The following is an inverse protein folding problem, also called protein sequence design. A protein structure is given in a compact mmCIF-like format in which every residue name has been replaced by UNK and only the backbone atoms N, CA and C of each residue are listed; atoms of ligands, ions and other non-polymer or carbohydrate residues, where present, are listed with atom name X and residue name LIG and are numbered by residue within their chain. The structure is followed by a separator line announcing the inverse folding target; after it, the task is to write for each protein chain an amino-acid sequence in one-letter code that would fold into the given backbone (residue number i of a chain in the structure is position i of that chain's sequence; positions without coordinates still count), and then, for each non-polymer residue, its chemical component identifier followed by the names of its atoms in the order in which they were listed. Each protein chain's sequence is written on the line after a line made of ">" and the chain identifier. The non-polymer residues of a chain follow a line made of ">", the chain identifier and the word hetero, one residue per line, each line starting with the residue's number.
data_IF_474366280779
#
_entry.id   IF_474366280779
#
_cell.length_a   1.000
_cell.length_b   1.000
_cell.length_c   1.000
_cell.angle_alpha   90.00
_cell.angle_beta   90.00
_cell.angle_gamma   90.00
#
_symmetry.space_group_name_H-M   'P 1'
#
loop_
_entity.id
_entity.type
_entity.pdbx_description
1 polymer ?
#
# COMPACT_ATOMS: atom_id res chain seq x y z
N UNK A 1 -15.45 1.13 15.65
CA UNK A 1 -15.57 2.75 16.14
C UNK A 1 -15.39 2.64 17.61
N UNK A 2 -16.09 1.80 18.16
CA UNK A 2 -16.07 1.43 20.06
C UNK A 2 -14.74 2.13 20.55
N UNK A 3 -13.53 1.92 20.00
CA UNK A 3 -12.80 2.05 20.73
C UNK A 3 -12.26 3.74 20.42
N UNK A 4 -12.82 4.82 19.82
CA UNK A 4 -12.97 6.02 19.53
C UNK A 4 -14.11 6.58 20.04
N UNK A 5 -13.01 8.05 20.60
CA UNK A 5 -14.33 9.26 20.93
C UNK A 5 -14.10 9.88 19.90
N UNK A 6 -15.37 10.89 19.65
CA UNK A 6 -15.31 11.55 18.48
C UNK A 6 -14.61 13.25 18.91
N UNK A 7 -13.64 13.72 19.03
CA UNK A 7 -13.45 15.00 19.36
C UNK A 7 -14.05 15.92 18.62
N UNK A 8 -13.58 16.12 17.23
CA UNK A 8 -14.30 17.42 16.39
C UNK A 8 -14.46 16.94 14.87
N UNK A 9 -15.23 17.31 14.12
CA UNK A 9 -15.35 17.41 12.59
C UNK A 9 -13.93 18.31 12.22
N UNK A 10 -12.67 17.68 11.45
CA UNK A 10 -11.93 18.97 11.05
C UNK A 10 -11.74 19.10 9.84
N UNK A 11 -12.81 19.00 8.94
CA UNK A 11 -13.47 19.07 7.75
C UNK A 11 -14.41 17.78 6.95
N UNK A 12 -15.31 19.24 6.12
CA UNK A 12 -16.21 18.16 5.43
C UNK A 12 -15.83 18.67 3.89
N UNK A 13 -16.09 17.92 3.51
CA UNK A 13 -15.68 17.53 1.74
C UNK A 13 -16.46 16.83 1.08
N UNK A 14 -16.52 16.91 -0.32
CA UNK A 14 -17.36 16.23 -1.40
C UNK A 14 -17.12 14.49 -0.98
N UNK A 15 -16.15 14.55 -0.55
CA UNK A 15 -15.55 13.01 -0.16
C UNK A 15 -15.93 12.43 1.47
N UNK A 16 -16.37 13.13 2.07
CA UNK A 16 -16.28 12.57 3.74
C UNK A 16 -16.44 13.88 4.40
N UNK A 17 -16.12 12.70 5.60
CA UNK A 17 -15.66 13.84 7.24
C UNK A 17 -14.60 13.24 7.42
N UNK A 18 -13.87 14.51 7.40
CA UNK A 18 -12.52 14.53 8.64
C UNK A 18 -12.65 14.65 9.95
N UNK A 19 -12.04 13.94 10.69
CA UNK A 19 -12.24 14.06 12.11
C UNK A 19 -11.44 13.94 12.92
N UNK A 20 -11.21 14.23 14.02
CA UNK A 20 -10.50 13.99 14.91
C UNK A 20 -11.12 13.05 16.16
N UNK A 21 -10.22 12.06 16.32
CA UNK A 21 -10.86 11.46 17.16
C UNK A 21 -9.58 10.90 18.16
N UNK A 22 -10.34 10.37 19.73
CA UNK A 22 -9.61 9.89 20.67
C UNK A 22 -9.73 8.27 21.18
N UNK A 23 -8.27 7.76 21.09
CA UNK A 23 -8.29 6.62 21.30
C UNK A 23 -9.01 6.62 23.19
N UNK A 24 -9.74 5.63 23.10
CA UNK A 24 -10.68 5.99 24.69
C UNK A 24 -9.95 4.97 25.99
N UNK A 25 -8.66 4.42 25.68
CA UNK A 25 -7.86 3.66 26.25
C UNK A 25 -6.17 4.68 26.33
N UNK A 26 -6.08 5.01 25.08
CA UNK A 26 -4.07 5.34 25.14
C UNK A 26 -4.55 7.09 25.18
N UNK A 27 -5.34 7.64 25.26
CA UNK A 27 -6.46 9.03 24.66
C UNK A 27 -5.00 9.71 23.80
N UNK A 28 -4.47 9.02 22.37
CA UNK A 28 -4.26 9.01 21.74
C UNK A 28 -4.93 10.04 20.42
N UNK A 29 -4.93 10.98 20.46
CA UNK A 29 -5.62 11.97 18.85
C UNK A 29 -4.84 11.33 18.02
N UNK A 30 -5.95 10.14 16.98
CA UNK A 30 -6.07 9.99 15.18
C UNK A 30 -7.06 10.86 14.75
N UNK A 31 -6.19 11.90 13.54
CA UNK A 31 -7.33 12.15 12.30
C UNK A 31 -7.62 10.83 11.99
N UNK A 32 -8.88 10.90 11.32
CA UNK A 32 -9.50 9.80 10.42
C UNK A 32 -10.27 10.23 9.41
N UNK A 33 -10.53 9.96 8.57
CA UNK A 33 -11.20 10.75 7.32
C UNK A 33 -12.54 9.02 7.05
N UNK A 34 -13.67 10.32 6.95
CA UNK A 34 -14.76 8.91 6.97
C UNK A 34 -15.04 8.91 5.50
N UNK A 35 -14.83 7.99 4.93
CA UNK A 35 -15.54 8.11 3.34
C UNK A 35 -16.52 7.12 2.76
N UNK A 36 -17.57 7.58 2.19
CA UNK A 36 -18.68 7.01 1.82
C UNK A 36 -18.50 5.59 1.19
N UNK A 37 -19.20 4.80 1.92
CA UNK A 37 -18.85 3.40 1.05
C UNK A 37 -19.00 3.27 -0.39
N UNK A 38 -18.47 2.48 -1.04
CA UNK A 38 -18.87 2.21 -2.56
C UNK A 38 -18.79 3.23 -3.63
N UNK A 39 -19.83 4.38 -3.44
CA UNK A 39 -19.96 5.41 -4.88
C UNK A 39 -18.27 5.88 -4.76
N UNK A 40 -17.53 6.06 -3.97
CA UNK A 40 -16.08 6.70 -4.07
C UNK A 40 -15.03 5.64 -4.32
N UNK A 41 -15.28 4.17 -4.14
CA UNK A 41 -14.43 3.14 -4.19
C UNK A 41 -13.82 2.89 -5.38
N UNK A 42 -14.85 3.01 -6.13
CA UNK A 42 -14.19 3.20 -7.79
C UNK A 42 -13.32 4.67 -8.24
N UNK A 43 -14.05 5.05 -7.84
CA UNK A 43 -13.37 6.68 -8.23
C UNK A 43 -11.85 6.47 -7.97
N UNK A 44 -11.51 6.67 -6.75
CA UNK A 44 -10.08 6.58 -6.16
C UNK A 44 -9.25 5.07 -6.35
N UNK A 45 -10.47 3.78 -7.25
CA UNK A 45 -9.42 2.72 -7.40
C UNK A 45 -9.21 3.02 -8.56
N UNK A 46 -10.01 3.83 -9.89
CA UNK A 46 -9.53 4.86 -11.14
C UNK A 46 -8.29 5.43 -11.26
N UNK A 47 -7.86 5.91 -10.18
CA UNK A 47 -6.96 6.71 -10.06
C UNK A 47 -5.55 6.00 -9.50
N UNK A 48 -5.87 4.61 -8.68
CA UNK A 48 -5.12 3.92 -8.35
C UNK A 48 -4.09 3.24 -9.46
N UNK A 49 -5.10 2.39 -10.22
CA UNK A 49 -4.43 2.27 -11.59
C UNK A 49 -3.94 3.03 -12.24
N UNK A 50 -4.33 3.86 -12.47
CA UNK A 50 -3.83 4.84 -13.78
C UNK A 50 -2.04 5.43 -13.41
N UNK A 51 -1.66 5.54 -11.19
CA UNK A 51 -0.54 5.91 -10.98
C UNK A 51 0.32 4.56 -10.77
N UNK A 52 -0.49 3.06 -10.69
CA UNK A 52 1.06 2.21 -10.57
C UNK A 52 1.05 1.78 -12.11
N UNK A 53 0.08 2.14 -13.17
CA UNK A 53 0.34 1.63 -14.78
C UNK A 53 1.52 2.80 -15.21
N UNK A 54 1.04 4.16 -14.80
CA UNK A 54 2.50 4.62 -14.63
C UNK A 54 3.59 4.32 -14.30
N UNK A 55 3.92 4.04 -13.03
CA UNK A 55 5.26 3.68 -12.31
C UNK A 55 5.48 2.51 -13.28
N UNK A 56 4.73 1.61 -13.40
CA UNK A 56 5.32 0.34 -14.53
C UNK A 56 5.67 0.42 -15.83
N UNK A 57 4.60 1.53 -16.03
CA UNK A 57 5.51 2.40 -18.00
C UNK A 57 7.19 2.41 -17.57
N UNK A 58 7.33 3.12 -16.33
CA UNK A 58 8.63 3.46 -16.39
C UNK A 58 9.41 1.95 -15.45
N UNK A 59 9.02 0.96 -15.50
CA UNK A 59 9.51 -0.11 -14.80
C UNK A 59 9.93 0.45 -13.53
N UNK A 60 9.11 0.61 -12.63
CA UNK A 60 8.88 0.93 -10.75
C UNK A 60 7.65 -0.15 -10.38
N UNK A 61 8.37 -1.35 -9.86
CA UNK A 61 7.13 -1.55 -8.84
C UNK A 61 6.88 -1.20 -7.50
N UNK A 62 6.16 -0.99 -7.01
CA UNK A 62 5.52 -0.54 -5.78
C UNK A 62 6.23 -1.39 -4.68
N UNK A 63 5.55 -2.46 -4.82
CA UNK A 63 5.72 -3.66 -3.60
C UNK A 63 5.19 -3.10 -2.13
N UNK A 64 4.75 -2.55 -1.91
CA UNK A 64 3.91 -2.01 -0.66
C UNK A 64 3.03 -1.55 -1.10
N UNK A 65 2.01 -1.35 -1.99
CA UNK A 65 0.77 -0.71 -2.17
C UNK A 65 -0.70 -0.90 -1.18
N UNK A 66 -0.62 -0.30 -0.36
CA UNK A 66 -1.80 -0.72 0.41
C UNK A 66 -2.33 0.87 0.55
N UNK A 67 -3.59 1.06 1.38
CA UNK A 67 -4.33 2.16 1.36
C UNK A 67 -3.80 3.57 2.50
N UNK A 68 -3.32 2.61 3.69
CA UNK A 68 -1.80 4.07 4.53
C UNK A 68 -1.30 4.27 3.74
N UNK A 69 -0.23 4.25 2.43
CA UNK A 69 0.33 4.53 1.15
C UNK A 69 -0.40 5.05 0.45
N UNK A 70 -1.60 5.02 0.27
CA UNK A 70 -2.46 6.21 -1.01
C UNK A 70 -2.88 7.58 -0.15
N UNK A 71 -2.25 8.56 -0.34
CA UNK A 71 -2.86 9.92 0.04
C UNK A 71 -3.82 10.42 -0.40
N UNK A 72 -4.70 11.64 0.03
CA UNK A 72 -5.60 12.51 -0.99
C UNK A 72 -5.12 13.80 -0.60
N UNK A 73 -4.95 14.50 -2.02
CA UNK A 73 -4.18 16.16 -1.41
C UNK A 73 -5.38 16.92 -1.24
N UNK A 74 -6.14 16.77 -0.02
CA UNK A 74 -7.84 17.54 0.12
C UNK A 74 -8.18 18.65 -0.63
N UNK A 75 -7.92 18.66 -1.86
CA UNK A 75 -8.72 19.31 -2.67
C UNK A 75 -10.63 19.08 -2.48
N UNK A 76 -11.58 19.79 -3.19
CA UNK A 76 -12.87 19.68 -3.26
C UNK A 76 -13.22 18.36 -4.14
N UNK A 77 -12.04 17.70 -5.34
CA UNK A 77 -12.66 16.80 -5.96
C UNK A 77 -11.04 16.22 -5.77
N UNK A 78 -10.68 15.06 -4.61
CA UNK A 78 -9.47 14.73 -3.89
C UNK A 78 -9.02 14.21 -5.18
N UNK A 79 -8.06 14.08 -5.46
CA UNK A 79 -6.26 12.90 -6.45
C UNK A 79 -5.60 12.44 -4.86
N UNK A 80 -5.77 10.96 -5.47
CA UNK A 80 -4.89 10.42 -5.07
C UNK A 80 -3.32 10.07 -5.21
N UNK A 81 -2.58 10.35 -4.38
CA UNK A 81 -1.19 9.98 -4.18
C UNK A 81 -0.73 9.29 -4.13
N UNK A 82 0.26 8.14 -4.58
CA UNK A 82 0.74 7.16 -4.24
C UNK A 82 2.16 7.57 -3.56
N UNK A 83 2.46 7.46 -2.59
CA UNK A 83 3.90 7.27 -1.55
C UNK A 83 4.31 6.77 -0.78
N UNK A 84 5.53 6.74 -0.06
CA UNK A 84 6.19 5.47 0.01
C UNK A 84 6.83 4.45 -0.68
N UNK A 85 7.94 4.90 -1.80
CA UNK A 85 8.36 3.91 -2.53
C UNK A 85 9.79 3.00 -1.90
N UNK A 86 9.87 3.18 -0.76
CA UNK A 86 11.09 2.75 0.12
C UNK A 86 11.16 0.96 -0.17
N UNK A 87 10.30 0.33 -0.28
CA UNK A 87 10.66 -1.18 -1.03
C UNK A 87 10.56 -1.37 -2.61
N UNK A 88 10.61 -0.28 -2.94
CA UNK A 88 10.22 -0.30 -4.73
C UNK A 88 11.28 -0.51 -5.32
N UNK A 89 11.16 -1.37 -6.74
CA UNK A 89 12.41 -1.92 -7.40
C UNK A 89 12.27 -1.68 -8.90
N UNK A 90 13.14 -1.00 -9.44
CA UNK A 90 13.36 -1.28 -10.69
C UNK A 90 13.25 -2.53 -11.54
N UNK A 91 12.68 -2.88 -12.54
CA UNK A 91 12.45 -4.55 -13.05
C UNK A 91 13.72 -3.90 -14.15
N UNK A 92 14.57 -3.02 -14.34
CA UNK A 92 15.62 -2.51 -16.00
C UNK A 92 16.66 -3.04 -14.67
N UNK A 93 17.05 -2.84 -13.87
CA UNK A 93 18.87 -2.64 -13.06
C UNK A 93 18.32 -4.17 -11.83
N UNK A 94 17.64 -4.57 -11.93
CA UNK A 94 17.41 -5.93 -10.96
C UNK A 94 16.92 -6.78 -11.01
N UNK A 95 17.51 -7.81 -11.03
CA UNK A 95 16.70 -9.47 -10.98
C UNK A 95 15.48 -9.40 -10.81
N UNK A 96 14.66 -10.60 -11.39
CA UNK A 96 13.34 -10.28 -10.58
C UNK A 96 13.88 -10.39 -8.78
N UNK A 97 12.85 -10.01 -8.06
CA UNK A 97 12.70 -9.63 -6.55
C UNK A 97 12.19 -11.10 -6.06
N UNK A 98 12.92 -11.53 -5.03
CA UNK A 98 12.97 -13.09 -3.95
C UNK A 98 12.42 -12.36 -2.41
N UNK A 99 12.78 -11.71 -2.00
CA UNK A 99 12.33 -10.82 -1.04
C UNK A 99 11.10 -10.78 -0.56
N UNK A 100 10.45 -11.50 0.38
CA UNK A 100 8.80 -11.09 1.06
C UNK A 100 8.80 -9.76 1.93
N UNK A 101 8.48 -8.62 0.82
CA UNK A 101 8.51 -7.22 1.52
C UNK A 101 7.05 -7.17 1.67
N UNK A 102 6.83 -6.32 2.18
CA UNK A 102 5.03 -5.37 2.59
C UNK A 102 4.15 -5.68 3.19
N UNK A 103 3.30 -5.50 3.57
CA UNK A 103 2.48 -5.15 4.92
C UNK A 103 1.58 -6.96 4.69
N UNK A 104 1.55 -7.72 5.46
CA UNK A 104 1.19 -9.11 5.08
C UNK A 104 -0.28 -9.36 4.79
N UNK A 105 -1.15 -8.55 5.11
CA UNK A 105 -2.70 -8.61 4.77
C UNK A 105 -2.82 -8.06 3.38
N UNK A 106 -1.72 -7.42 2.52
CA UNK A 106 -1.81 -7.36 1.15
C UNK A 106 -0.65 -8.12 0.26
N UNK A 107 0.31 -9.27 1.07
CA UNK A 107 1.24 -9.61 0.14
C UNK A 107 0.24 -10.66 -0.70
N UNK A 108 0.87 -10.89 -2.00
CA UNK A 108 0.19 -11.67 -2.74
C UNK A 108 0.93 -13.15 -3.25
N UNK A 109 0.41 -14.38 -3.40
CA UNK A 109 0.27 -15.46 -2.92
C UNK A 109 1.94 -15.68 -3.54
N UNK A 110 2.19 -15.77 -5.06
CA UNK A 110 3.51 -15.98 -5.39
C UNK A 110 4.96 -15.09 -4.48
N UNK A 111 4.66 -13.87 -3.67
CA UNK A 111 5.52 -13.32 -2.98
C UNK A 111 5.91 -14.20 -1.75
N UNK A 112 4.97 -14.72 -1.11
CA UNK A 112 5.13 -15.49 -0.04
C UNK A 112 5.82 -16.79 -0.38
N UNK A 113 6.01 -17.27 -1.59
CA UNK A 113 6.73 -18.52 -2.28
C UNK A 113 7.95 -18.52 -1.94
N UNK A 114 9.07 -17.42 -1.39
CA UNK A 114 10.03 -16.79 -2.19
C UNK A 114 10.91 -17.37 -3.16
N UNK A 115 9.96 -17.00 -3.91
CA UNK A 115 10.73 -17.48 -5.37
C UNK A 115 10.60 -16.35 -6.28
N UNK A 116 11.81 -16.10 -7.32
CA UNK A 116 11.72 -14.82 -7.62
C UNK A 116 9.85 -14.83 -8.92
N UNK A 117 9.64 -13.77 -8.24
CA UNK A 117 7.94 -13.05 -8.70
C UNK A 117 8.48 -11.65 -9.47
N UNK A 118 7.04 -11.81 -9.99
CA UNK A 118 6.90 -10.33 -10.99
C UNK A 118 6.08 -9.09 -10.00
N UNK A 119 7.20 -8.22 -9.91
CA UNK A 119 6.12 -7.09 -8.85
C UNK A 119 5.41 -6.34 -9.51
N UNK A 120 4.76 -6.51 -10.94
CA UNK A 120 4.04 -5.69 -11.63
C UNK A 120 2.64 -6.70 -10.87
N UNK A 121 2.79 -8.37 -11.20
CA UNK A 121 1.45 -8.94 -10.85
C UNK A 121 1.09 -9.07 -9.45
N UNK A 122 2.32 -8.85 -8.74
CA UNK A 122 2.22 -8.52 -6.91
C UNK A 122 1.35 -7.26 -6.80
N UNK A 123 1.98 -6.22 -7.39
CA UNK A 123 1.16 -4.70 -6.76
C UNK A 123 -0.41 -4.80 -7.80
N UNK A 124 -0.67 -5.75 -8.84
CA UNK A 124 -2.33 -6.06 -8.50
C UNK A 124 -3.04 -6.49 -7.96
N UNK A 125 -2.31 -7.34 -7.25
CA UNK A 125 -2.85 -8.22 -5.89
C UNK A 125 -3.28 -6.89 -4.93
N UNK A 126 -2.28 -6.39 -4.37
CA UNK A 126 -2.42 -5.37 -3.37
C UNK A 126 -3.71 -4.34 -3.96
N UNK A 127 -3.79 -3.79 -5.15
CA UNK A 127 -4.65 -2.87 -5.63
C UNK A 127 -6.00 -3.66 -5.72
N UNK A 128 -5.92 -5.19 -5.90
CA UNK A 128 -7.50 -5.49 -5.40
C UNK A 128 -7.62 -5.28 -3.52
N UNK A 129 -6.60 -6.22 -2.92
CA UNK A 129 -6.94 -5.81 -1.41
C UNK A 129 -7.12 -4.47 -0.74
N UNK A 130 -6.59 -3.17 -1.43
CA UNK A 130 -7.07 -2.14 -1.31
C UNK A 130 -8.26 -1.53 -2.27
N UNK A 131 -8.83 -2.60 -3.10
CA UNK A 131 -10.15 -2.11 -3.54
C UNK A 131 -11.02 -2.78 -2.31
N UNK A 132 -11.15 -4.01 -2.44
CA UNK A 132 -11.40 -4.48 -1.12
C UNK A 132 -11.77 -3.65 0.15
N UNK A 133 -10.41 -3.63 0.73
CA UNK A 133 -10.45 -2.40 2.03
C UNK A 133 -11.49 -1.20 1.80
N UNK A 134 -11.48 -0.55 0.36
CA UNK A 134 -12.53 0.56 0.28
C UNK A 134 -13.38 -0.05 0.41
N UNK A 135 -14.39 -0.75 0.09
CA UNK A 135 -15.93 -1.42 -0.47
C UNK A 135 -16.08 -1.82 1.06
N UNK A 136 -15.09 -3.27 1.89
CA UNK A 136 -15.89 -3.39 2.88
C UNK A 136 -15.34 -2.60 4.77
N UNK A 137 -14.04 -2.31 4.16
CA UNK A 137 -13.67 -1.59 5.68
C UNK A 137 -12.95 -2.51 6.39
N UNK A 138 -12.76 -3.81 5.88
CA UNK A 138 -12.32 -5.03 6.61
C UNK A 138 -11.04 -5.43 5.04
N UNK A 139 -10.12 -6.29 5.92
CA UNK A 139 -9.32 -7.24 5.08
C UNK A 139 -10.09 -8.22 4.46
N UNK A 140 -10.00 -8.49 3.36
CA UNK A 140 -10.69 -9.86 2.62
C UNK A 140 -9.70 -11.26 3.00
N UNK A 141 -8.87 -11.35 3.61
CA UNK A 141 -8.06 -12.64 4.01
C UNK A 141 -8.11 -13.11 5.97
N UNK A 142 -8.04 -11.49 6.30
CA UNK A 142 -7.86 -11.68 7.49
C UNK A 142 -9.38 -12.72 8.24
N UNK A 143 -8.99 -13.31 9.61
CA UNK A 143 -10.12 -13.76 10.39
C UNK A 143 -10.63 -12.87 11.17
N UNK A 144 -12.01 -12.39 11.31
CA UNK A 144 -12.05 -11.49 11.78
C UNK A 144 -12.71 -11.69 13.35
N UNK A 145 -11.84 -13.11 13.75
CA UNK A 145 -12.39 -13.29 15.15
C UNK A 145 -10.74 -13.83 15.42
N UNK A 146 -9.80 -13.80 14.66
CA UNK A 146 -8.43 -13.47 15.05
C UNK A 146 -7.47 -12.88 14.28
N UNK A 147 -7.46 -11.76 14.42
CA UNK A 147 -6.93 -10.94 12.90
C UNK A 147 -5.39 -10.90 13.31
N UNK A 148 -4.71 -10.95 14.37
CA UNK A 148 -3.30 -11.12 14.52
C UNK A 148 -2.78 -12.34 13.83
N UNK A 149 -3.67 -13.48 13.65
CA UNK A 149 -3.18 -14.80 13.10
C UNK A 149 -2.70 -14.70 11.60
N UNK A 150 -1.62 -14.38 11.30
CA UNK A 150 -0.96 -14.39 10.03
C UNK A 150 -0.47 -15.73 9.62
N UNK A 151 -0.27 -16.69 10.37
CA UNK A 151 -0.67 -18.03 9.38
C UNK A 151 -1.56 -18.45 9.07
N UNK A 152 -2.69 -17.93 9.64
CA UNK A 152 -4.60 -18.30 9.04
C UNK A 152 -4.88 -17.33 7.71
N UNK A 153 -3.93 -16.05 7.97
CA UNK A 153 -4.31 -15.25 6.79
C UNK A 153 -3.58 -15.81 5.70
N UNK A 154 -2.26 -16.43 5.54
CA UNK A 154 -1.78 -16.99 4.95
C UNK A 154 -2.57 -17.89 4.11
N UNK A 155 -2.70 -18.79 4.64
CA UNK A 155 -3.37 -20.09 4.80
C UNK A 155 -4.78 -19.12 3.73
N UNK A 156 -5.62 -18.51 4.28
CA UNK A 156 -6.78 -18.40 3.40
C UNK A 156 -6.21 -17.53 1.98
N UNK A 157 -5.21 -16.87 2.04
CA UNK A 157 -4.63 -16.42 0.70
C UNK A 157 -4.35 -17.28 0.30
N UNK A 158 -3.49 -18.31 0.28
CA UNK A 158 -3.28 -19.24 -0.33
C UNK A 158 -4.47 -20.26 -1.02
N UNK A 159 -5.34 -19.93 -0.34
CA UNK A 159 -6.44 -20.61 -0.71
C UNK A 159 -7.94 -19.73 -1.33
N UNK A 160 -7.31 -18.53 -1.89
CA UNK A 160 -8.43 -17.57 -1.77
C UNK A 160 -9.71 -17.68 -1.18
N UNK A 161 -9.81 -17.94 0.34
CA UNK A 161 -10.93 -17.64 1.18
C UNK A 161 -11.46 -16.60 1.68
N UNK A 162 -12.27 -15.73 0.46
CA UNK A 162 -12.29 -14.79 1.24
C UNK A 162 -14.08 -14.54 0.61
N UNK A 163 -14.67 -13.49 1.63
CA UNK A 163 -16.11 -13.25 1.31
C UNK A 163 -16.65 -11.96 1.48
N UNK A 164 -17.45 -11.34 0.40
CA UNK A 164 -18.16 -10.10 0.74
C UNK A 164 -19.06 -10.72 1.62
N UNK A 165 -19.47 -9.67 2.42
CA UNK A 165 -20.08 -9.44 4.26
C UNK A 165 -21.99 -9.25 3.05
N UNK A 166 -22.82 -9.58 3.37
CA UNK A 166 -23.82 -9.68 2.94
C UNK A 166 -24.64 -8.33 3.03
N UNK A 167 -24.11 -7.34 4.05
CA UNK A 167 -24.80 -6.01 4.28
C UNK A 167 -23.35 -4.98 3.09
N UNK A 168 -22.69 -5.69 2.29
CA UNK A 168 -21.64 -5.00 1.39
C UNK A 168 -22.49 -5.17 0.14
N UNK A 169 -23.31 -3.80 -0.72
CA UNK A 169 -23.92 -4.09 -1.58
C UNK A 169 -23.29 -3.90 -2.74
N UNK A 170 -22.15 -4.79 -3.61
CA UNK A 170 -21.88 -4.59 -5.36
C UNK A 170 -21.93 -5.16 -6.26
N UNK A 171 -22.12 -4.55 -7.22
CA UNK A 171 -22.68 -4.68 -8.60
C UNK A 171 -21.46 -6.24 -8.98
N UNK A 172 -22.38 -6.93 -9.36
CA UNK A 172 -21.62 -8.18 -10.53
C UNK A 172 -20.67 -8.00 -11.24
N UNK A 173 -20.44 -6.70 -11.96
CA UNK A 173 -19.22 -6.50 -12.25
C UNK A 173 -17.75 -6.34 -11.68
N UNK A 174 -18.37 -5.64 -10.02
CA UNK A 174 -17.34 -5.74 -9.37
C UNK A 174 -16.72 -6.81 -8.57
N UNK A 175 -17.69 -7.75 -8.31
CA UNK A 175 -17.02 -9.30 -7.82
C UNK A 175 -16.78 -10.00 -8.57
N UNK A 176 -16.86 -9.48 -9.67
CA UNK A 176 -15.98 -10.34 -11.03
C UNK A 176 -14.84 -9.93 -11.25
N UNK A 177 -14.60 -8.41 -10.91
CA UNK A 177 -13.15 -7.75 -10.98
C UNK A 177 -12.22 -8.05 -10.12
N UNK A 178 -13.13 -8.25 -8.49
CA UNK A 178 -12.45 -9.15 -7.51
C UNK A 178 -11.84 -10.33 -8.01
N UNK A 179 -12.65 -11.08 -8.54
CA UNK A 179 -12.58 -12.66 -8.47
C UNK A 179 -11.43 -12.87 -9.74
N UNK A 180 -11.18 -11.75 -10.89
CA UNK A 180 -9.98 -11.94 -11.42
C UNK A 180 -8.60 -11.28 -11.08
N UNK A 181 -8.60 -10.74 -10.11
CA UNK A 181 -7.68 -10.12 -8.95
C UNK A 181 -7.06 -10.75 -8.50
N UNK A 182 -8.00 -11.61 -7.39
CA UNK A 182 -7.63 -13.06 -6.29
C UNK A 182 -7.48 -13.95 -7.34
N UNK A 183 -6.33 -14.12 -7.60
CA UNK A 183 -6.02 -15.83 -8.61
C UNK A 183 -4.66 -15.79 -8.29
N UNK A 184 -4.30 -17.35 -7.17
CA UNK A 184 -3.09 -17.44 -6.55
C UNK A 184 -2.20 -17.39 -8.23
N UNK A 185 -2.20 -17.86 -9.54
CA UNK A 185 -1.31 -18.05 -10.10
C UNK A 185 -0.94 -16.97 -10.82
N UNK A 186 0.04 -16.03 -10.93
CA UNK A 186 0.11 -14.59 -11.19
C UNK A 186 0.23 -14.47 -12.72
N UNK A 187 0.20 -15.63 -13.73
CA UNK A 187 0.62 -15.21 -14.78
C UNK A 187 -1.23 -15.50 -15.43
N UNK A 188 -2.04 -16.31 -14.77
CA UNK A 188 -3.48 -15.87 -14.82
C UNK A 188 -4.36 -14.73 -14.09
N UNK A 189 -3.94 -14.01 -13.16
CA UNK A 189 -4.26 -12.77 -12.94
C UNK A 189 -4.40 -11.89 -14.02
N UNK A 190 -5.34 -11.05 -13.79
CA UNK A 190 -5.65 -9.81 -14.28
C UNK A 190 -4.56 -8.78 -14.58
N UNK A 191 -4.28 -8.08 -15.50
CA UNK A 191 -3.34 -6.86 -15.80
C UNK A 191 -3.89 -6.06 -15.56
N UNK A 192 -2.89 -4.46 -15.42
CA UNK A 192 -3.63 -3.49 -15.52
C UNK A 192 -4.19 -2.87 -16.53
N UNK A 193 -3.73 -3.47 -17.65
CA UNK A 193 -4.54 -3.35 -19.36
C UNK A 193 -5.34 -3.84 -18.88
N UNK A 194 -5.73 -4.61 -18.41
CA UNK A 194 -7.36 -5.97 -18.48
C UNK A 194 -8.02 -5.07 -17.70
N UNK A 195 -8.09 -4.67 -16.63
CA UNK A 195 -8.51 -3.51 -15.46
C UNK A 195 -8.87 -2.77 -16.19
N UNK A 196 -8.35 -1.82 -16.94
CA UNK A 196 -8.41 -0.23 -17.59
C UNK A 196 -9.29 -0.78 -18.46
N UNK A 197 -9.60 -1.91 -19.27
CA UNK A 197 -10.94 -2.42 -20.24
C UNK A 197 -12.03 -3.02 -19.55
N UNK A 198 -11.58 -3.02 -18.17
CA UNK A 198 -12.99 -3.75 -17.25
C UNK A 198 -14.32 -3.01 -17.21
N UNK A 199 -15.73 -3.42 -17.78
CA UNK A 199 -16.52 -2.55 -17.39
C UNK A 199 -16.76 -2.14 -16.03
N UNK A 200 -16.24 -2.70 -14.91
CA UNK A 200 -16.39 -1.75 -13.92
C UNK A 200 -15.47 -0.79 -13.54
N UNK A 201 -14.45 -1.03 -14.20
CA UNK A 201 -13.51 0.18 -14.50
C UNK A 201 -13.83 1.56 -15.48
N UNK A 202 -14.47 1.18 -16.81
CA UNK A 202 -14.70 2.36 -17.41
C UNK A 202 -15.89 2.63 -16.75
N UNK A 203 -17.08 2.47 -15.89
CA UNK A 203 -18.18 3.04 -15.82
C UNK A 203 -18.14 4.34 -14.57
N UNK A 204 -18.46 4.98 -15.30
CA UNK A 204 -18.03 7.14 -14.91
C UNK A 204 -16.73 7.02 -14.73
N UNK A 205 -15.64 6.86 -15.69
CA UNK A 205 -14.64 6.90 -15.83
C UNK A 205 -14.65 8.64 -15.77
N UNK A 206 -13.64 9.23 -15.58
CA UNK A 206 -13.22 10.59 -15.64
C UNK A 206 -12.82 10.74 -16.84
N UNK A 207 -12.58 12.18 -17.15
CA UNK A 207 -12.30 12.12 -18.65
C UNK A 207 -10.73 12.59 -18.78
N UNK A 208 -10.10 12.89 -17.89
CA UNK A 208 -8.72 13.49 -17.38
C UNK A 208 -7.99 11.71 -16.72
N UNK A 209 -8.73 10.65 -16.65
CA UNK A 209 -8.12 9.37 -16.51
C UNK A 209 -8.45 8.71 -17.71
N UNK A 210 -8.93 9.15 -18.91
CA UNK A 210 -8.39 8.65 -19.98
C UNK A 210 -7.27 8.25 -21.26
N UNK A 211 -6.68 7.45 -21.18
CA UNK A 211 -5.25 7.07 -21.65
C UNK A 211 -4.79 8.31 -22.73
N UNK A 212 -6.08 8.93 -23.17
CA UNK A 212 -5.67 9.97 -24.30
C UNK A 212 -5.19 11.43 -23.27
N UNK A 213 -5.87 11.53 -22.28
CA UNK A 213 -5.35 12.64 -21.25
C UNK A 213 -4.51 12.47 -20.66
N UNK A 214 -4.73 10.84 -19.91
CA UNK A 214 -3.29 11.09 -19.61
C UNK A 214 -1.60 10.81 -20.28
N UNK A 215 -1.73 10.48 -21.54
CA UNK A 215 -0.29 10.44 -22.44
C UNK A 215 -0.49 12.30 -22.99
N UNK A 216 -1.16 13.03 -22.06
CA UNK A 216 -1.23 14.46 -22.64
C UNK A 216 -0.31 15.16 -21.18
N UNK A 217 -0.92 14.17 -20.33
CA UNK A 217 -0.72 14.71 -19.09
C UNK A 217 1.12 14.71 -18.40
N UNK A 218 1.44 13.76 -18.91
CA UNK A 218 2.77 12.77 -18.84
C UNK A 218 3.67 13.42 -19.84
N UNK A 219 3.43 13.59 -21.20
CA UNK A 219 3.82 14.67 -21.92
C UNK A 219 4.38 16.60 -21.36
N UNK A 220 3.55 16.68 -20.62
CA UNK A 220 3.83 18.12 -20.40
C UNK A 220 4.91 17.92 -18.93
N UNK A 221 4.69 17.33 -18.19
CA UNK A 221 5.48 16.82 -17.02
C UNK A 221 7.28 16.67 -17.34
N UNK A 222 7.35 15.59 -18.40
CA UNK A 222 8.53 15.80 -19.16
C UNK A 222 9.49 17.06 -20.06
N UNK A 223 8.69 18.05 -19.72
CA UNK A 223 9.15 19.51 -20.13
C UNK A 223 9.56 20.85 -19.43
N UNK A 224 9.39 20.90 -18.01
CA UNK A 224 9.12 21.56 -16.96
C UNK A 224 10.15 21.28 -15.81
N UNK A 225 10.17 20.31 -15.69
CA UNK A 225 11.34 19.22 -14.19
C UNK A 225 12.76 19.43 -14.95
N UNK A 226 13.53 20.48 -14.33
CA UNK A 226 14.75 19.99 -14.61
C UNK A 226 14.81 19.12 -13.31
N UNK A 227 15.24 18.19 -13.90
CA UNK A 227 15.93 16.68 -13.44
C UNK A 227 17.59 17.52 -12.79
N UNK A 228 17.25 16.96 -11.38
CA UNK A 228 18.52 17.25 -10.73
C UNK A 228 19.78 16.72 -11.74
N UNK A 229 20.40 17.24 -11.70
CA UNK A 229 22.05 16.62 -12.33
C UNK A 229 21.84 15.74 -11.86
N UNK A 230 22.75 14.61 -11.98
CA UNK A 230 23.17 13.49 -11.32
C UNK A 230 24.28 13.91 -10.34
N UNK A 231 25.56 15.24 -10.65
CA UNK A 231 25.93 15.69 -9.87
C UNK A 231 25.07 16.73 -8.71
N UNK A 232 23.80 16.72 -8.94
CA UNK A 232 23.42 17.55 -7.65
C UNK A 232 22.60 16.28 -7.01
N UNK A 233 22.15 15.17 -7.51
CA UNK A 233 21.72 13.67 -6.36
C UNK A 233 22.99 13.55 -6.18
N UNK A 234 24.17 13.67 -6.11
CA UNK A 234 25.45 12.93 -5.81
C UNK A 234 25.99 14.00 -4.58
N UNK A 235 25.57 15.52 -4.89
CA UNK A 235 26.24 16.21 -3.67
C UNK A 235 24.93 16.26 -2.50
N UNK A 236 23.89 15.86 -2.93
CA UNK A 236 22.71 15.81 -2.06
C UNK A 236 23.17 14.35 -1.28
N UNK A 237 23.49 13.40 -1.48
CA UNK A 237 23.70 12.01 -1.27
C UNK A 237 24.82 11.87 -0.35
N UNK A 238 26.23 13.09 -0.89
CA UNK A 238 27.05 13.43 -0.17
C UNK A 238 27.23 13.83 1.16
N UNK A 239 25.97 14.81 0.80
CA UNK A 239 25.97 16.06 2.35
C UNK A 239 25.16 14.95 3.07
N UNK A 240 24.29 14.01 2.67
CA UNK A 240 23.19 13.25 3.77
C UNK A 240 24.22 12.01 4.69
N UNK A 241 25.20 11.56 3.75
CA UNK A 241 26.20 10.89 4.26
C UNK A 241 26.90 11.21 5.49
N UNK A 242 27.33 12.64 5.11
CA UNK A 242 28.16 13.11 5.84
C UNK A 242 27.80 14.50 6.79
N UNK A 243 26.66 14.55 7.36
CA UNK A 243 26.20 15.39 7.53
C UNK A 243 26.63 16.99 8.81
N UNK A 244 27.46 17.85 8.76
CA UNK A 244 28.31 18.74 8.75
C UNK A 244 27.63 19.14 10.02
N UNK A 245 28.96 18.18 11.07
CA UNK A 245 28.93 18.71 12.85
C UNK A 245 27.97 20.19 13.13
N UNK A 246 26.70 19.85 13.47
CA UNK A 246 25.87 20.93 13.65
C UNK A 246 26.54 21.44 14.83
N UNK A 247 27.54 22.58 14.89
CA UNK A 247 28.86 23.21 16.09
C UNK A 247 28.86 24.24 15.85
N UNK A 248 27.52 25.12 15.25
CA UNK A 248 28.06 26.50 15.12
C UNK A 248 26.55 27.38 15.99
N UNK A 249 25.29 26.17 16.12
CA UNK A 249 24.20 27.41 16.33
C UNK A 249 23.48 27.13 17.51
N UNK A 250 24.07 26.29 19.06
CA UNK A 250 23.92 26.25 19.78
C UNK A 250 24.72 27.06 21.57
N UNK A 251 24.99 28.01 20.63
CA UNK A 251 25.41 28.97 21.97
C UNK A 251 25.05 30.08 21.73
N UNK A 252 23.74 30.21 21.86
CA UNK A 252 22.95 31.22 21.88
C UNK A 252 21.31 31.49 23.06
N UNK A 253 20.79 29.79 22.84
CA UNK A 253 20.25 29.66 24.39
C UNK A 253 20.70 28.07 25.07
N UNK A 254 20.74 28.73 26.32
CA UNK A 254 21.26 28.07 27.46
C UNK A 254 19.40 26.90 28.18
N UNK A 255 19.86 26.16 27.54
CA UNK A 255 19.18 25.05 27.67
C UNK A 255 19.67 23.84 27.63
N UNK A 256 20.20 23.19 28.84
CA UNK A 256 20.95 21.90 29.00
C UNK A 256 19.89 21.13 28.68
N UNK A 257 20.04 20.00 27.48
CA UNK A 257 19.56 18.82 26.91
C UNK A 257 20.64 17.47 27.44
N UNK A 258 20.95 16.76 28.05
CA UNK A 258 21.12 15.57 28.02
C UNK A 258 21.13 15.06 27.36
N UNK A 259 22.14 14.23 26.46
CA UNK A 259 22.20 13.76 25.33
C UNK A 259 22.09 12.33 25.50
N UNK A 260 21.30 11.49 25.32
CA UNK A 260 20.76 10.37 25.46
C UNK A 260 21.37 9.69 24.02
N UNK A 261 22.15 8.62 23.98
CA UNK A 261 22.63 7.98 23.00
C UNK A 261 21.58 7.53 21.56
N UNK A 262 21.51 8.43 20.36
CA UNK A 262 20.73 7.55 18.93
C UNK A 262 21.08 6.35 18.49
N UNK A 263 22.24 5.81 18.95
CA UNK A 263 22.63 4.53 18.66
C UNK A 263 21.83 3.85 19.04
N UNK A 264 21.54 3.37 20.71
CA UNK A 264 20.81 2.24 21.22
C UNK A 264 19.36 2.20 20.43
N UNK A 265 19.00 3.28 20.04
CA UNK A 265 17.51 3.29 19.55
C UNK A 265 17.02 2.77 18.21
N UNK A 266 18.24 2.84 17.28
CA UNK A 266 18.22 2.00 16.14
C UNK A 266 18.83 0.76 15.85
N UNK A 267 19.31 0.54 17.18
CA UNK A 267 19.71 -0.72 17.14
C UNK A 267 18.97 -1.75 18.06
N UNK A 268 17.68 -0.98 18.41
CA UNK A 268 16.76 -1.91 19.11
C UNK A 268 15.03 -2.10 18.28
N UNK A 269 14.88 -1.14 17.23
CA UNK A 269 14.37 -0.86 15.98
C UNK A 269 14.47 -1.56 15.39
N UNK A 270 16.33 -2.20 14.96
CA UNK A 270 16.49 -2.86 13.63
C UNK A 270 16.23 -4.22 14.75
N UNK A 271 16.55 -4.50 15.62
CA UNK A 271 16.30 -6.12 16.42
C UNK A 271 14.93 -6.37 16.39
N UNK A 272 14.13 -6.01 16.79
CA UNK A 272 12.07 -5.52 16.54
C UNK A 272 11.86 -6.25 14.94
N UNK A 273 12.63 -5.43 13.88
CA UNK A 273 12.20 -5.52 12.76
C UNK A 273 13.00 -7.18 12.21
N UNK A 274 14.13 -7.39 12.83
CA UNK A 274 14.38 -9.27 12.25
C UNK A 274 13.81 -9.89 13.28
N UNK A 275 13.51 -9.47 14.79
CA UNK A 275 12.73 -10.65 15.04
C UNK A 275 11.62 -11.03 14.56
N UNK A 276 10.47 -10.06 14.14
CA UNK A 276 8.85 -10.04 13.56
C UNK A 276 9.57 -11.05 12.16
N UNK A 277 10.68 -10.28 11.18
CA UNK A 277 10.59 -10.97 10.10
C UNK A 277 10.96 -12.36 10.33
N UNK A 278 11.80 -12.81 11.18
CA UNK A 278 12.38 -14.32 11.72
C UNK A 278 10.65 -14.98 11.96
N UNK A 279 9.63 -14.58 12.79
CA UNK A 279 8.26 -15.15 13.03
C UNK A 279 7.86 -15.18 11.90
N UNK A 280 7.64 -14.28 11.36
CA UNK A 280 7.07 -14.18 9.80
C UNK A 280 7.60 -15.44 8.81
N UNK A 281 8.86 -15.59 8.94
CA UNK A 281 9.49 -16.56 7.98
C UNK A 281 8.91 -17.97 8.36
N UNK A 282 9.07 -18.40 9.91
CA UNK A 282 8.63 -19.37 10.62
C UNK A 282 6.86 -19.84 10.08
N UNK A 283 5.94 -18.77 10.20
CA UNK A 283 4.70 -19.23 9.78
C UNK A 283 4.62 -19.44 8.09
N UNK A 284 5.30 -19.00 8.01
CA UNK A 284 5.52 -18.87 6.24
C UNK A 284 5.49 -20.43 6.25
N UNK A 285 7.06 -20.97 6.50
CA UNK A 285 7.39 -22.12 6.30
C UNK A 285 6.20 -23.19 6.90
N UNK A 286 5.42 -23.20 8.19
CA UNK A 286 4.41 -23.53 8.73
C UNK A 286 3.34 -24.07 7.65
N UNK A 287 2.76 -22.55 7.34
CA UNK A 287 1.99 -22.73 6.37
C UNK A 287 1.80 -23.70 4.87
N UNK A 288 3.12 -23.28 4.32
CA UNK A 288 3.59 -24.05 2.71
C UNK A 288 3.42 -25.92 3.24
N UNK A 289 3.71 -26.35 4.51
CA UNK A 289 4.43 -27.72 4.97
C UNK A 289 3.24 -28.14 5.13
N UNK A 290 1.83 -27.65 5.44
CA UNK A 290 0.59 -28.03 5.67
C UNK A 290 -0.64 -27.82 4.34
N UNK A 291 0.33 -27.63 3.01
CA UNK A 291 -0.66 -27.38 1.68
C UNK A 291 0.49 -28.31 1.33
N UNK A 292 1.16 -29.73 1.21
CA UNK A 292 1.83 -30.10 0.62
C UNK A 292 1.48 -31.85 0.99
N UNK A 293 0.69 -31.93 2.06
CA UNK A 293 0.09 -33.04 2.71
C UNK A 293 -0.94 -33.64 1.74
N UNK A 294 -0.86 -34.50 0.71
CA UNK A 294 -1.74 -35.15 -0.30
C UNK A 294 -2.84 -35.96 0.76
N UNK A 295 -4.03 -35.79 0.58
CA UNK A 295 -4.89 -36.38 0.96
C UNK A 295 -4.67 -37.78 0.63
N UNK A 296 -4.52 -38.99 1.07
CA UNK A 296 -4.98 -39.84 1.06
C UNK A 296 -5.98 -40.41 1.68
N UNK A 297 -6.76 -40.76 0.27
CA UNK A 297 -7.63 -41.97 0.67
C UNK A 297 -7.43 -43.22 -0.07
#
# INVERSE_FOLDING_TARGET
>A
MDKYDVVKDLGTGNFGVARLLRHKETKELVAMKYIERGRKARYFFQQLICGVDYCHSLQICHRDLKLENTLLDGSPAPLLKICDFGYSKSSILHSRPKSTVGTPAYIAPEVLSRREYDGKHADVWSCGVTLYVMLVGAYPFEDPNDPKNFRKTIQRIMAIQYKIPDYVHISQECKHLLSRIFVTNPAKRITLKEIKNHPWYLKNLPKELLESAQAVYYKRDNTSYSLQSVEDIMKIVGEARNPASSSSVSKSLGLGAEEEDEEDVEAEVEEEEEEEEDEYEKHVKEAHSSCQEPHKD
#
